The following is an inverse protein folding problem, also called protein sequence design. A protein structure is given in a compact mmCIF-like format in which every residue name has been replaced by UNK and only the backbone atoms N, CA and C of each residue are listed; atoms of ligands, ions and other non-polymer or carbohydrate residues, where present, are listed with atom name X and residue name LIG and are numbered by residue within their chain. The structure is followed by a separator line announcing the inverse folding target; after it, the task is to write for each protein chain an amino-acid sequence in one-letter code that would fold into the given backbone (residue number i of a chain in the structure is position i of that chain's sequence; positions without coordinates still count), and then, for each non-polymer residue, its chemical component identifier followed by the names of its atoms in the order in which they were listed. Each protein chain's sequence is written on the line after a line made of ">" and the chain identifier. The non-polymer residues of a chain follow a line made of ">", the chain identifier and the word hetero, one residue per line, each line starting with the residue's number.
data_IF_891436708753
#
_entry.id   IF_891436708753
#
_cell.length_a   1.000
_cell.length_b   1.000
_cell.length_c   1.000
_cell.angle_alpha   90.00
_cell.angle_beta   90.00
_cell.angle_gamma   90.00
#
_symmetry.space_group_name_H-M   'P 1'
#
loop_
_entity.id
_entity.type
_entity.pdbx_description
1 polymer ?
#
# COMPACT_ATOMS: atom_id res chain seq x y z
N UNK A 1 2.69 18.18 15.54
CA UNK A 1 2.40 17.58 16.49
C UNK A 1 1.88 16.07 16.10
N UNK A 2 2.94 14.96 16.97
CA UNK A 2 2.50 13.82 17.40
C UNK A 2 0.81 13.05 17.76
N UNK A 3 0.49 12.38 17.19
CA UNK A 3 -0.66 11.52 16.89
C UNK A 3 -0.46 9.99 17.44
N UNK A 4 -1.03 9.67 18.67
CA UNK A 4 -1.73 8.59 18.44
C UNK A 4 -2.66 8.03 17.41
N UNK A 5 -2.57 7.05 16.45
CA UNK A 5 -3.58 6.99 15.00
C UNK A 5 -4.23 5.64 15.09
N UNK A 6 -5.21 5.24 14.57
CA UNK A 6 -5.70 4.00 14.15
C UNK A 6 -5.36 3.84 12.85
N UNK A 7 -4.23 3.84 12.51
CA UNK A 7 -3.69 3.61 10.90
C UNK A 7 -2.82 2.77 10.82
N UNK A 8 -2.95 2.42 9.68
CA UNK A 8 -1.53 1.11 9.29
C UNK A 8 -1.58 1.56 7.65
N UNK A 9 -0.09 0.96 7.62
CA UNK A 9 0.49 1.33 6.53
C UNK A 9 0.58 0.52 5.60
N UNK A 10 -0.23 0.25 4.70
CA UNK A 10 -0.16 -0.79 3.74
C UNK A 10 0.77 -1.24 2.68
N UNK A 11 2.04 -2.03 2.60
CA UNK A 11 2.88 -2.00 1.17
C UNK A 11 2.53 -2.99 0.34
N UNK A 12 2.39 -2.50 -0.63
CA UNK A 12 2.26 -3.59 -2.18
C UNK A 12 3.43 -3.35 -2.93
N UNK A 13 4.11 -4.95 -3.19
CA UNK A 13 4.94 -4.43 -4.18
C UNK A 13 4.82 -5.14 -5.19
N UNK A 14 4.49 -4.54 -6.51
CA UNK A 14 3.87 -5.03 -7.00
C UNK A 14 5.72 -5.33 -8.89
N UNK A 15 5.41 -5.93 -9.98
CA UNK A 15 6.20 -5.88 -10.98
C UNK A 15 6.00 -4.28 -11.46
N UNK A 16 7.08 -3.92 -12.25
CA UNK A 16 7.44 -2.52 -12.86
C UNK A 16 6.41 -2.18 -13.64
N UNK A 17 5.81 -1.15 -13.84
CA UNK A 17 4.81 -0.68 -14.69
C UNK A 17 3.31 -1.28 -14.01
N UNK A 18 2.87 -1.30 -13.08
CA UNK A 18 1.75 -2.21 -12.40
C UNK A 18 0.96 -0.97 -11.57
N UNK A 19 1.84 -0.18 -11.52
CA UNK A 19 1.42 1.02 -9.62
C UNK A 19 0.00 1.54 -10.30
N UNK A 20 -0.72 1.79 -11.37
CA UNK A 20 -1.72 2.14 -11.81
C UNK A 20 -2.58 1.47 -11.64
N UNK A 21 -2.58 0.16 -11.76
CA UNK A 21 -3.57 -0.78 -11.82
C UNK A 21 -3.70 -1.40 -10.34
N UNK A 22 -2.94 -1.40 -9.25
CA UNK A 22 -2.85 -1.34 -7.87
C UNK A 22 -3.57 -0.01 -7.37
N UNK A 23 -3.24 1.00 -7.83
CA UNK A 23 -3.69 2.21 -7.14
C UNK A 23 -5.14 2.37 -7.54
N UNK A 24 -5.36 1.50 -8.67
CA UNK A 24 -6.57 1.51 -8.38
C UNK A 24 -7.55 0.54 -8.03
N UNK A 25 -7.00 -0.25 -7.78
CA UNK A 25 -7.51 -1.65 -7.13
C UNK A 25 -7.58 -0.89 -5.29
N UNK A 26 -7.08 -0.25 -4.98
CA UNK A 26 -6.51 0.19 -3.47
C UNK A 26 -7.90 1.08 -3.26
N UNK A 27 -7.75 2.36 -4.20
CA UNK A 27 -8.78 3.68 -4.20
C UNK A 27 -9.88 2.84 -4.29
N UNK A 28 -10.82 2.05 -4.96
CA UNK A 28 -12.09 0.94 -4.90
C UNK A 28 -11.98 0.17 -3.35
N UNK A 29 -11.15 -0.45 -2.70
CA UNK A 29 -10.94 -0.25 -1.32
C UNK A 29 -11.54 0.14 -0.24
N UNK A 30 -10.98 1.69 -0.79
CA UNK A 30 -11.03 2.68 0.42
C UNK A 30 -9.76 3.83 0.24
N UNK A 31 -8.66 3.45 -0.49
CA UNK A 31 -7.80 4.53 -0.33
C UNK A 31 -7.63 5.63 -1.14
N UNK A 32 -7.02 6.44 -0.63
CA UNK A 32 -6.85 8.00 -0.89
C UNK A 32 -6.33 8.56 -1.58
N UNK A 33 -4.96 7.22 -1.36
CA UNK A 33 -3.66 7.86 -2.45
C UNK A 33 -2.44 7.42 -2.21
N UNK A 34 -1.09 7.07 -2.64
CA UNK A 34 -0.41 6.57 -1.90
C UNK A 34 0.82 7.16 -2.64
N UNK A 35 2.41 6.44 -2.44
CA UNK A 35 3.56 7.11 -2.71
C UNK A 35 4.18 5.43 -3.21
N UNK A 36 4.59 6.02 -4.72
CA UNK A 36 5.04 5.11 -5.32
C UNK A 36 6.96 5.41 -5.05
N UNK A 37 7.37 3.75 -5.05
CA UNK A 37 9.33 3.89 -4.81
C UNK A 37 9.22 2.99 -6.49
N UNK A 38 10.71 2.82 -6.58
CA UNK A 38 10.78 2.26 -7.69
C UNK A 38 12.13 1.20 -6.81
N UNK A 39 12.01 0.13 -6.73
CA UNK A 39 13.00 -1.22 -6.05
C UNK A 39 13.12 -2.07 -7.25
N UNK A 40 14.41 -3.03 -6.55
CA UNK A 40 14.88 -3.71 -7.33
C UNK A 40 14.57 -5.26 -6.54
N UNK A 41 13.73 -6.47 -7.39
CA UNK A 41 13.69 -7.83 -6.23
C UNK A 41 15.04 -8.25 -6.58
N UNK A 42 15.21 -9.27 -5.59
CA UNK A 42 16.52 -9.92 -5.55
C UNK A 42 16.15 -11.17 -5.22
N UNK A 43 17.10 -12.07 -4.84
CA UNK A 43 16.91 -13.33 -4.61
C UNK A 43 16.88 -14.52 -5.42
N UNK A 44 17.05 -13.97 -7.07
CA UNK A 44 16.40 -15.09 -8.33
C UNK A 44 18.09 -15.60 -8.17
N UNK A 45 18.78 -16.17 -7.79
CA UNK A 45 20.19 -16.37 -8.50
C UNK A 45 20.12 -17.46 -8.68
N UNK A 46 18.93 -18.39 -7.47
CA UNK A 46 18.97 -19.77 -8.28
C UNK A 46 18.54 -20.07 -9.79
N UNK A 47 17.43 -19.11 -9.81
CA UNK A 47 16.47 -19.31 -11.69
C UNK A 47 17.63 -18.45 -12.80
N UNK A 48 18.10 -17.51 -12.00
CA UNK A 48 19.54 -17.45 -13.42
C UNK A 48 20.50 -18.05 -13.59
N UNK A 49 20.82 -18.71 -12.43
CA UNK A 49 21.73 -20.21 -12.83
C UNK A 49 21.22 -21.32 -13.50
N UNK A 50 19.91 -21.67 -13.47
CA UNK A 50 19.54 -22.18 -14.54
C UNK A 50 18.85 -21.84 -15.41
N UNK A 51 19.03 -20.72 -15.85
CA UNK A 51 18.26 -20.66 -16.86
C UNK A 51 19.51 -19.93 -17.97
N UNK A 52 20.58 -19.68 -17.27
CA UNK A 52 21.70 -18.97 -17.53
C UNK A 52 21.50 -17.36 -18.21
N UNK A 53 20.45 -17.11 -17.54
CA UNK A 53 20.42 -15.25 -17.85
C UNK A 53 20.27 -14.35 -16.82
N UNK A 54 20.80 -13.04 -16.80
CA UNK A 54 19.92 -12.59 -15.99
C UNK A 54 18.52 -12.43 -15.48
N UNK A 55 17.93 -12.47 -14.35
CA UNK A 55 16.77 -12.25 -14.11
C UNK A 55 16.81 -10.98 -13.27
N UNK A 56 17.29 -9.74 -13.84
CA UNK A 56 16.66 -8.68 -12.51
C UNK A 56 15.17 -8.04 -12.88
N UNK A 57 14.72 -8.31 -11.54
CA UNK A 57 13.28 -8.20 -11.33
C UNK A 57 13.06 -6.12 -10.96
N UNK A 58 12.72 -5.95 -11.96
CA UNK A 58 11.81 -4.27 -11.46
C UNK A 58 10.68 -4.46 -11.25
N UNK A 59 10.76 -3.72 -9.50
CA UNK A 59 9.10 -3.80 -9.07
C UNK A 59 9.01 -2.42 -8.77
N UNK A 60 7.80 -1.79 -8.08
CA UNK A 60 7.05 -0.83 -7.87
C UNK A 60 6.88 -1.29 -6.27
N UNK A 61 7.03 -0.16 -5.54
CA UNK A 61 6.83 -0.41 -3.57
C UNK A 61 5.60 0.80 -3.81
N UNK A 62 4.54 0.36 -3.01
CA UNK A 62 3.19 1.22 -3.23
C UNK A 62 3.06 1.49 -2.15
N UNK A 63 3.07 2.60 -1.24
CA UNK A 63 2.93 3.15 -0.01
C UNK A 63 1.26 3.58 0.62
N UNK A 64 0.62 3.23 1.59
CA UNK A 64 -0.88 3.79 1.27
C UNK A 64 -0.53 3.65 2.82
N UNK A 65 -1.39 4.52 3.37
CA UNK A 65 -1.67 4.83 4.77
C UNK A 65 -3.09 4.63 5.06
N UNK A 66 -3.56 4.02 5.46
CA UNK A 66 -5.01 3.59 5.74
C UNK A 66 -5.74 3.58 7.17
N UNK A 67 -6.80 4.06 7.45
CA UNK A 67 -7.65 4.05 8.53
C UNK A 67 -7.41 1.93 8.87
N UNK A 68 -7.19 1.78 10.12
CA UNK A 68 -7.17 0.38 10.42
C UNK A 68 -9.00 -0.24 10.17
N UNK A 69 -9.55 0.46 9.67
CA UNK A 69 -11.20 -0.28 9.97
C UNK A 69 -10.92 0.08 8.26
N UNK A 70 -10.46 0.63 7.37
CA UNK A 70 -10.30 0.21 6.00
C UNK A 70 -9.12 -0.85 5.54
N UNK A 71 -8.40 -1.23 6.15
CA UNK A 71 -7.27 -1.80 6.19
C UNK A 71 -7.63 -3.19 5.01
N UNK A 72 -8.73 -3.93 5.52
CA UNK A 72 -8.22 -5.05 5.23
C UNK A 72 -9.16 -5.55 3.63
N UNK A 73 -10.11 -4.26 3.57
CA UNK A 73 -10.89 -3.86 2.25
C UNK A 73 -9.88 -3.43 1.24
N UNK A 74 -9.41 -2.84 1.61
CA UNK A 74 -7.93 -2.18 0.64
C UNK A 74 -6.94 -3.28 0.27
N UNK A 75 -6.67 -3.83 1.19
CA UNK A 75 -5.94 -5.29 0.80
C UNK A 75 -6.21 -6.14 -0.21
N UNK A 76 -7.50 -6.54 0.05
CA UNK A 76 -8.63 -7.55 -0.35
C UNK A 76 -8.95 -7.33 -1.59
N UNK A 77 -9.16 -5.94 -1.74
CA UNK A 77 -8.91 -4.89 -3.46
C UNK A 77 -8.07 -5.36 -4.29
N UNK A 78 -6.78 -5.14 -3.57
CA UNK A 78 -5.53 -5.19 -4.07
C UNK A 78 -5.12 -6.67 -4.69
N UNK A 79 -5.50 -7.63 -4.01
CA UNK A 79 -5.10 -8.73 -4.69
C UNK A 79 -6.16 -9.58 -4.98
N UNK A 80 -7.55 -9.11 -5.24
CA UNK A 80 -8.47 -9.23 -6.11
C UNK A 80 -8.10 -9.15 -7.67
N UNK A 81 -7.37 -7.56 -7.79
CA UNK A 81 -7.11 -7.44 -9.23
C UNK A 81 -6.00 -7.41 -9.46
N UNK A 82 -5.01 -7.34 -8.42
CA UNK A 82 -3.65 -6.99 -8.93
C UNK A 82 -2.40 -8.02 -8.05
N UNK A 83 -3.11 -9.28 -7.68
CA UNK A 83 -2.68 -10.23 -7.15
C UNK A 83 -1.50 -11.08 -7.70
N UNK A 84 -1.32 -11.94 -7.13
CA UNK A 84 -0.45 -12.86 -7.41
C UNK A 84 -0.40 -14.04 -8.64
N UNK A 85 -2.08 -13.96 -9.23
CA UNK A 85 -2.38 -14.57 -10.25
C UNK A 85 -2.33 -13.53 -10.87
N UNK A 86 -2.03 -12.43 -11.38
CA UNK A 86 -2.18 -11.34 -12.37
C UNK A 86 -0.87 -11.00 -13.05
N UNK A 87 -0.73 -10.21 -14.30
CA UNK A 87 0.43 -10.07 -14.09
C UNK A 87 1.12 -8.95 -13.24
N UNK A 88 0.46 -7.72 -12.23
CA UNK A 88 0.57 -7.14 -11.65
C UNK A 88 1.75 -8.04 -10.57
N UNK A 89 1.66 -9.25 -10.29
CA UNK A 89 1.76 -9.87 -9.23
C UNK A 89 2.69 -10.28 -7.54
N UNK A 90 0.94 -8.81 -7.28
CA UNK A 90 1.63 -8.04 -6.39
C UNK A 90 1.14 -8.70 -5.05
N UNK A 91 2.01 -8.39 -4.00
CA UNK A 91 2.38 -9.08 -2.49
C UNK A 91 2.03 -7.51 -1.74
N UNK A 92 1.25 -8.26 -0.80
CA UNK A 92 0.57 -6.71 0.20
C UNK A 92 0.84 -7.25 1.23
N UNK A 93 1.40 -6.54 2.37
CA UNK A 93 1.12 -6.76 3.95
C UNK A 93 0.99 -5.09 4.69
N UNK A 94 0.66 -5.38 6.03
CA UNK A 94 0.64 -3.78 6.53
C UNK A 94 1.34 -4.21 7.72
N UNK A 95 1.64 -2.73 8.50
CA UNK A 95 2.13 -2.24 9.69
C UNK A 95 1.31 -1.46 10.24
N UNK A 96 1.13 -1.63 11.49
CA UNK A 96 0.70 -0.69 12.79
C UNK A 96 1.48 0.75 12.61
N UNK A 97 0.90 1.57 12.13
CA UNK A 97 1.38 3.23 12.59
C UNK A 97 0.98 3.47 14.42
N UNK A 98 2.22 3.35 14.68
CA UNK A 98 2.06 4.15 16.03
C UNK A 98 1.93 5.77 16.65
N UNK A 99 2.50 6.61 15.14
CA UNK A 99 2.34 7.78 15.78
C UNK A 99 2.55 8.44 14.50
N UNK A 100 1.86 9.57 14.39
CA UNK A 100 1.74 10.38 13.08
C UNK A 100 2.16 11.80 13.45
N UNK A 101 2.84 12.51 12.51
CA UNK A 101 2.86 14.07 12.43
C UNK A 101 3.00 14.39 11.12
N UNK A 102 1.47 15.43 10.51
CA UNK A 102 1.75 16.00 9.69
C UNK A 102 1.07 15.25 8.67
N UNK A 103 0.37 14.06 9.08
CA UNK A 103 -0.47 13.42 8.45
C UNK A 103 -2.03 13.88 8.36
N UNK A 104 -2.05 14.47 7.29
CA UNK A 104 -3.58 15.15 6.80
C UNK A 104 -4.23 14.37 5.81
N UNK A 105 -5.18 13.34 5.52
CA UNK A 105 -6.12 12.41 5.31
C UNK A 105 -7.66 12.85 5.29
N UNK A 106 -8.59 13.37 4.32
CA UNK A 106 -9.95 13.56 4.08
C UNK A 106 -10.87 12.97 5.29
N UNK A 107 -10.48 11.87 5.37
CA UNK A 107 -11.38 11.10 6.24
C UNK A 107 -10.35 11.45 7.96
N UNK A 108 -9.80 11.51 8.07
CA UNK A 108 -9.31 12.00 9.33
C UNK A 108 -9.66 13.61 9.96
N UNK A 109 -9.56 14.50 9.10
CA UNK A 109 -10.09 15.61 8.79
C UNK A 109 -11.35 15.84 9.22
N UNK A 110 -12.43 15.13 8.62
CA UNK A 110 -13.57 14.85 8.99
C UNK A 110 -13.87 14.38 10.23
N UNK A 111 -13.09 13.45 10.88
CA UNK A 111 -13.30 12.97 12.13
C UNK A 111 -12.96 13.98 13.69
N UNK A 112 -11.58 14.51 12.98
CA UNK A 112 -11.33 15.38 13.77
C UNK A 112 -12.35 16.68 14.05
N UNK A 113 -13.25 16.99 12.87
CA UNK A 113 -14.10 17.78 12.99
C UNK A 113 -15.40 17.34 13.97
N UNK A 114 -16.01 16.33 13.89
CA UNK A 114 -16.42 16.14 14.43
C UNK A 114 -16.77 15.73 15.58
N UNK A 115 -15.58 15.13 16.08
CA UNK A 115 -15.05 15.27 17.35
C UNK A 115 -14.49 16.83 18.02
N UNK A 116 -14.64 17.07 17.13
CA UNK A 116 -14.29 19.27 18.23
C UNK A 116 -15.49 19.64 18.18
N UNK A 117 -16.47 19.54 17.65
CA UNK A 117 -17.97 19.62 17.67
C UNK A 117 -18.46 19.19 18.71
N UNK A 118 -18.23 17.97 19.14
CA UNK A 118 -18.74 17.23 20.09
C UNK A 118 -18.31 17.48 21.68
N UNK A 119 -16.85 17.88 21.34
CA UNK A 119 -15.99 18.36 22.67
C UNK A 119 -16.25 19.65 23.04
N UNK A 120 -16.71 20.88 22.38
CA UNK A 120 -16.81 22.16 22.52
C UNK A 120 -18.87 22.37 22.85
#
# INVERSE_FOLDING_TARGET
>A
TLKDTKHELIVAIANYGYNTQVMRAAEEGGATGGTVLHGKGVGMKRAEQFLGVSLVSEKEVILIVAKSSQKNAIMRAIMDKAGVDSKAGTIVFSLPVTSTAGLRILEDSQDEEVNDENNN
#
